data_IF_828380466847
#
_entry.id   IF_828380466847
#
_cell.length_a   1.000
_cell.length_b   1.000
_cell.length_c   1.000
_cell.angle_alpha   90.00
_cell.angle_beta   90.00
_cell.angle_gamma   90.00
#
_symmetry.space_group_name_H-M   'P 1'
#
loop_
_entity.id
_entity.type
_entity.pdbx_description
1 polymer ?
#
# COMPACT_ATOMS: atom_id res chain seq x y z
N UNK A 1 -2.89 -11.02 8.47
CA UNK A 1 -4.10 -10.94 8.56
C UNK A 1 -5.08 -11.93 7.69
N UNK A 2 -6.08 -12.29 8.12
CA UNK A 2 -7.26 -13.03 7.22
C UNK A 2 -8.34 -12.05 6.04
N UNK A 3 -8.07 -11.11 5.64
CA UNK A 3 -9.08 -10.15 5.20
C UNK A 3 -9.24 -10.71 3.85
N UNK A 4 -10.94 -10.53 3.58
CA UNK A 4 -10.84 -10.45 2.64
C UNK A 4 -10.71 -10.03 1.40
N UNK A 5 -10.78 -9.87 -0.49
CA UNK A 5 -10.53 -8.58 -1.38
C UNK A 5 -11.61 -7.47 -1.01
N UNK A 6 -12.82 -7.81 -0.33
CA UNK A 6 -13.73 -6.65 -0.59
C UNK A 6 -13.18 -6.05 1.16
N UNK A 7 -12.95 -6.50 1.77
CA UNK A 7 -12.04 -6.05 3.37
C UNK A 7 -11.09 -5.15 3.07
N UNK A 8 -10.04 -5.58 2.39
CA UNK A 8 -8.75 -5.05 1.73
C UNK A 8 -9.56 -3.49 1.15
N UNK A 9 -10.17 -3.85 0.08
CA UNK A 9 -10.63 -2.50 -0.84
C UNK A 9 -11.15 -1.66 -0.07
N UNK A 10 -12.42 -1.89 0.96
CA UNK A 10 -13.30 -1.02 2.20
C UNK A 10 -11.52 -0.22 3.04
N UNK A 11 -11.10 -0.76 3.20
CA UNK A 11 -9.76 -0.59 4.09
C UNK A 11 -9.00 0.44 3.57
N UNK A 12 -8.65 0.15 2.28
CA UNK A 12 -7.84 0.94 1.33
C UNK A 12 -8.49 2.43 1.29
N UNK A 13 -9.84 2.37 0.94
CA UNK A 13 -10.70 3.59 0.37
C UNK A 13 -10.63 4.64 1.62
N UNK A 14 -10.11 4.10 2.97
CA UNK A 14 -9.92 5.10 4.12
C UNK A 14 -8.76 6.33 3.73
N UNK A 15 -7.51 5.88 2.95
CA UNK A 15 -7.00 6.49 2.84
C UNK A 15 -7.33 7.96 2.10
N UNK A 16 -6.35 9.14 2.66
CA UNK A 16 -6.61 10.46 2.33
C UNK A 16 -6.03 11.17 1.11
N UNK A 17 -4.76 10.01 0.88
CA UNK A 17 -4.33 10.35 -0.43
C UNK A 17 -3.76 11.83 -0.25
N UNK A 18 -2.64 11.53 1.39
CA UNK A 18 -1.77 13.13 1.77
C UNK A 18 -0.52 13.50 0.25
N UNK A 19 -0.85 15.06 0.47
CA UNK A 19 -0.03 15.57 -0.45
C UNK A 19 1.57 14.96 -0.38
N UNK A 20 2.16 14.93 -1.46
CA UNK A 20 3.78 14.96 -1.52
C UNK A 20 4.70 15.42 -0.44
N UNK A 21 5.91 14.71 0.26
CA UNK A 21 5.89 13.42 0.66
C UNK A 21 4.78 13.03 1.75
N UNK A 22 3.96 12.17 1.63
CA UNK A 22 3.22 11.40 2.47
C UNK A 22 3.98 11.23 3.63
N UNK A 23 3.50 11.60 4.85
CA UNK A 23 3.49 10.81 6.12
C UNK A 23 4.32 9.88 6.63
N UNK A 24 3.09 8.26 6.09
CA UNK A 24 3.60 7.31 6.33
C UNK A 24 4.90 6.76 5.22
N UNK A 25 5.08 7.62 4.16
CA UNK A 25 6.33 7.08 2.91
C UNK A 25 7.80 7.64 3.82
N UNK A 26 7.59 8.38 4.09
CA UNK A 26 8.40 8.95 5.15
C UNK A 26 8.91 8.19 6.48
N UNK A 27 7.77 7.65 7.06
CA UNK A 27 7.92 6.61 8.06
C UNK A 27 8.48 5.28 7.63
N UNK A 28 8.36 5.30 6.02
CA UNK A 28 9.06 3.72 5.95
C UNK A 28 10.18 3.86 5.95
N UNK A 29 10.46 3.20 6.47
CA UNK A 29 12.59 2.43 6.29
C UNK A 29 13.14 2.15 5.07
N UNK A 30 12.29 1.85 4.02
CA UNK A 30 12.71 2.08 2.70
C UNK A 30 11.68 3.19 1.56
N UNK A 31 11.08 3.77 2.07
CA UNK A 31 10.00 4.70 1.26
C UNK A 31 9.62 4.23 0.30
N UNK A 32 8.70 3.04 0.88
CA UNK A 32 7.54 2.41 -0.57
C UNK A 32 6.51 3.76 -0.35
N UNK A 33 6.04 3.49 -1.68
CA UNK A 33 4.96 4.35 -1.92
C UNK A 33 3.67 3.63 -1.58
N UNK A 34 3.27 4.15 -0.27
CA UNK A 34 1.93 3.78 0.01
C UNK A 34 0.76 4.26 -0.33
N UNK A 35 0.64 5.71 -0.31
CA UNK A 35 -0.35 6.18 -0.95
C UNK A 35 -0.95 5.67 -2.40
N UNK A 36 0.16 5.09 -3.37
CA UNK A 36 0.00 4.97 -4.74
C UNK A 36 -0.77 3.17 -4.68
N UNK A 37 0.13 2.45 -3.47
CA UNK A 37 -0.66 1.28 -3.21
C UNK A 37 -1.70 1.14 -3.22
N UNK A 38 -2.24 2.10 -1.85
CA UNK A 38 -3.89 2.23 -1.42
C UNK A 38 -4.77 2.97 -2.62
N UNK A 39 -4.27 3.44 -3.38
CA UNK A 39 -5.13 3.78 -4.56
C UNK A 39 -5.51 2.53 -5.05
N UNK A 40 -4.13 1.96 -5.54
CA UNK A 40 -4.20 0.25 -6.70
C UNK A 40 -5.43 -0.45 -5.98
N UNK A 41 -5.17 -0.52 -4.40
CA UNK A 41 -5.60 -1.62 -3.67
C UNK A 41 -7.32 -1.20 -3.36
N UNK A 42 -7.67 0.25 -3.03
CA UNK A 42 -9.02 0.46 -3.14
C UNK A 42 -9.87 0.36 -4.53
N UNK A 43 -9.08 0.05 -5.81
CA UNK A 43 -9.38 0.06 -7.39
C UNK A 43 -9.63 -1.42 -7.76
N UNK A 44 -8.91 -2.12 -6.12
CA UNK A 44 -8.81 -3.56 -6.24
C UNK A 44 -8.00 -4.44 -7.66
N UNK A 45 -7.06 -3.07 -7.89
CA UNK A 45 -5.66 -4.12 -8.35
C UNK A 45 -4.49 -4.35 -7.39
N UNK A 46 -4.78 -5.17 -7.18
CA UNK A 46 -3.69 -5.69 -6.13
C UNK A 46 -2.16 -6.62 -6.61
N UNK A 47 -2.53 -7.34 -7.82
CA UNK A 47 -0.93 -7.32 -8.56
C UNK A 47 0.06 -5.94 -8.97
N UNK A 48 -0.99 -4.94 -9.26
CA UNK A 48 -0.49 -3.15 -9.54
C UNK A 48 0.03 -2.78 -8.00
N UNK A 49 -0.17 -3.09 -6.65
CA UNK A 49 -0.03 -2.70 -5.44
C UNK A 49 1.43 -3.55 -5.08
N UNK A 50 1.26 -4.86 -5.66
CA UNK A 50 2.02 -5.29 -5.26
C UNK A 50 3.45 -5.17 -6.00
N UNK A 51 3.39 -4.49 -7.24
CA UNK A 51 4.51 -4.76 -7.71
C UNK A 51 5.15 -3.25 -7.40
N UNK A 52 4.11 -2.10 -6.68
CA UNK A 52 4.82 -0.66 -6.37
C UNK A 52 5.45 -0.98 -5.16
N UNK A 53 5.03 -2.15 -4.02
CA UNK A 53 6.14 -2.33 -3.04
C UNK A 53 6.85 -2.95 -3.06
N UNK A 54 7.19 -3.69 -4.28
CA UNK A 54 8.62 -4.71 -4.75
C UNK A 54 9.43 -3.56 -5.56
N UNK A 55 9.23 -2.24 -5.96
CA UNK A 55 9.87 -1.55 -6.17
C UNK A 55 11.06 -1.09 -5.14
N UNK A 56 10.58 -1.00 -3.90
CA UNK A 56 11.58 -0.70 -2.62
C UNK A 56 12.08 -1.50 -1.81
N UNK A 57 10.88 -2.51 -1.71
CA UNK A 57 11.09 -3.65 -0.52
C UNK A 57 11.30 -4.68 -1.36
N UNK A 58 12.56 -5.57 -0.69
CA UNK A 58 12.48 -7.29 -1.62
C UNK A 58 11.71 -7.88 -1.38
N UNK A 59 11.39 -8.08 0.40
CA UNK A 59 10.38 -8.95 0.49
C UNK A 59 8.72 -8.34 1.17
N UNK A 60 8.22 -7.48 0.72
CA UNK A 60 6.93 -6.57 1.11
C UNK A 60 6.02 -7.87 1.90
N UNK A 61 5.93 -9.13 1.44
CA UNK A 61 5.07 -10.17 2.16
C UNK A 61 5.58 -10.50 3.31
N UNK A 62 6.54 -9.68 3.72
CA UNK A 62 7.49 -10.21 5.07
C UNK A 62 7.15 -9.05 6.15
N UNK A 63 7.51 -7.94 5.44
CA UNK A 63 7.70 -6.25 6.07
C UNK A 63 5.90 -6.12 6.62
N UNK A 64 4.78 -6.28 6.05
CA UNK A 64 3.90 -6.01 5.69
C UNK A 64 2.83 -6.93 7.21
N UNK A 65 3.79 -7.89 7.60
CA UNK A 65 3.00 -9.24 8.83
C UNK A 65 3.42 -8.38 10.27
#
# INVERSE_FOLDING_TARGET
LNITPEQAQEIAAVCIHCPDPAPCQKACPVENNIPEAMWLIEEGDFLGAAAVYREQSTMPEICGR
#
